data_IF_497588566717
#
_entry.id   IF_497588566717
#
_cell.length_a   1.000
_cell.length_b   1.000
_cell.length_c   1.000
_cell.angle_alpha   90.00
_cell.angle_beta   90.00
_cell.angle_gamma   90.00
#
_symmetry.space_group_name_H-M   'P 1'
#
loop_
_entity.id
_entity.type
_entity.pdbx_description
1 polymer ?
#
# COMPACT_ATOMS: atom_id res chain seq x y z
N UNK A 1 -29.22 14.36 10.08
CA UNK A 1 -28.93 13.97 9.01
C UNK A 1 -29.70 12.33 9.35
N UNK A 2 -30.70 11.74 8.91
CA UNK A 2 -31.01 10.77 9.64
C UNK A 2 -30.63 9.40 8.82
N UNK A 3 -30.09 9.87 7.82
CA UNK A 3 -29.44 8.95 6.75
C UNK A 3 -27.93 8.66 6.69
N UNK A 4 -27.74 9.15 7.69
CA UNK A 4 -26.33 8.51 7.83
C UNK A 4 -25.15 9.10 6.70
N UNK A 5 -25.76 10.17 5.61
CA UNK A 5 -25.12 10.19 4.48
C UNK A 5 -23.71 11.01 4.36
N UNK A 6 -22.59 10.29 3.84
CA UNK A 6 -21.54 11.22 4.29
C UNK A 6 -21.68 12.41 2.52
N UNK A 7 -21.12 13.75 3.44
CA UNK A 7 -21.41 15.08 2.65
C UNK A 7 -19.59 15.43 2.41
N UNK A 8 -19.55 15.54 0.81
CA UNK A 8 -18.50 15.62 0.38
C UNK A 8 -18.48 17.10 0.10
N UNK A 9 -17.61 17.77 0.48
CA UNK A 9 -17.44 19.57 0.19
C UNK A 9 -16.49 19.61 -1.09
N UNK A 10 -16.66 20.12 -2.01
CA UNK A 10 -16.07 20.63 -2.87
C UNK A 10 -16.27 21.93 -3.46
N UNK A 11 -15.37 22.32 -4.56
CA UNK A 11 -15.45 23.05 -5.65
C UNK A 11 -16.02 23.12 -7.11
N UNK A 12 -17.07 23.78 -7.37
CA UNK A 12 -17.77 23.62 -8.98
C UNK A 12 -16.57 23.94 -9.74
N UNK A 13 -16.00 23.22 -10.68
CA UNK A 13 -14.73 23.45 -11.42
C UNK A 13 -15.07 24.69 -12.59
N UNK A 14 -16.00 24.99 -13.10
CA UNK A 14 -15.79 26.18 -13.85
C UNK A 14 -16.44 27.59 -12.71
N UNK A 15 -17.48 27.54 -11.79
CA UNK A 15 -17.83 28.75 -11.20
C UNK A 15 -16.73 28.63 -9.68
N UNK A 16 -16.15 27.98 -9.21
CA UNK A 16 -15.11 27.88 -7.87
C UNK A 16 -15.90 27.62 -6.46
N UNK A 17 -17.41 28.16 -6.79
CA UNK A 17 -18.09 28.06 -5.85
C UNK A 17 -18.20 26.74 -4.93
N UNK A 18 -18.59 26.98 -4.09
CA UNK A 18 -18.48 25.94 -2.51
C UNK A 18 -19.83 25.23 -2.98
N UNK A 19 -19.34 23.73 -3.15
CA UNK A 19 -20.73 22.81 -3.25
C UNK A 19 -20.48 21.52 -2.42
N UNK A 20 -22.09 21.17 -1.64
CA UNK A 20 -21.98 20.05 -1.04
C UNK A 20 -22.64 18.44 -2.08
N UNK A 21 -21.94 17.73 -1.96
CA UNK A 21 -22.32 16.64 -2.26
C UNK A 21 -22.76 15.33 -1.54
N UNK A 22 -24.10 14.92 -1.82
CA UNK A 22 -24.11 13.99 -0.54
C UNK A 22 -24.11 12.63 -1.38
N UNK A 23 -23.18 11.91 -1.10
CA UNK A 23 -22.05 10.57 -1.19
C UNK A 23 -23.02 9.38 -0.01
N UNK A 24 -24.21 8.90 -0.52
CA UNK A 24 -25.04 7.61 0.24
C UNK A 24 -24.60 6.54 0.07
N UNK A 25 -23.50 6.10 -0.99
CA UNK A 25 -22.58 4.63 -1.13
C UNK A 25 -20.76 5.11 -0.99
N UNK A 26 -19.98 4.79 -0.09
CA UNK A 26 -19.11 5.19 0.72
C UNK A 26 -17.84 3.76 0.39
N UNK A 27 -18.61 2.68 -0.18
CA UNK A 27 -18.14 1.53 -0.52
C UNK A 27 -16.73 1.60 -1.34
N UNK A 28 -15.94 0.78 -0.98
CA UNK A 28 -14.11 1.09 -1.75
C UNK A 28 -14.65 0.85 -2.57
N UNK A 29 -14.06 0.87 -3.79
CA UNK A 29 -14.17 0.65 -5.06
C UNK A 29 -13.19 -0.33 -5.80
N UNK A 30 -12.00 -0.05 -4.41
CA UNK A 30 -11.00 -0.79 -5.22
C UNK A 30 -10.62 -1.58 -3.68
N UNK A 31 -9.66 -2.80 -3.81
CA UNK A 31 -8.83 -3.02 -2.11
C UNK A 31 -7.78 -2.42 -2.10
N UNK A 32 -6.81 -2.79 -0.98
CA UNK A 32 -5.70 -1.66 -0.95
C UNK A 32 -4.73 -3.17 -1.68
N UNK A 33 -4.99 -4.38 -1.52
CA UNK A 33 -4.24 -4.95 -2.79
C UNK A 33 -4.10 -4.76 -4.17
N UNK A 34 -5.42 -4.89 -4.50
CA UNK A 34 -5.66 -4.40 -5.99
C UNK A 34 -4.97 -2.94 -6.30
N UNK A 35 -4.61 -2.24 -5.44
CA UNK A 35 -4.59 -0.54 -5.34
C UNK A 35 -2.12 -0.95 -5.57
N UNK A 36 -2.04 -1.70 -4.58
CA UNK A 36 -0.36 -2.34 -4.63
C UNK A 36 -0.02 -3.18 -5.98
N UNK A 37 -0.93 -4.22 -6.41
CA UNK A 37 -0.61 -4.86 -7.30
C UNK A 37 -0.46 -4.30 -8.50
N UNK A 38 -1.77 -2.93 -8.62
CA UNK A 38 -1.37 -2.26 -9.95
C UNK A 38 0.02 -1.70 -9.92
N UNK A 39 0.09 -1.17 -8.89
CA UNK A 39 1.66 -0.48 -8.97
C UNK A 39 2.84 -1.38 -9.20
N UNK A 40 2.65 -3.01 -8.73
CA UNK A 40 3.42 -3.37 -9.21
C UNK A 40 3.71 -4.41 -10.33
N UNK A 41 2.83 -3.81 -11.18
CA UNK A 41 1.94 -4.31 -12.19
C UNK A 41 2.42 -5.58 -13.15
N UNK A 42 1.80 -6.22 -14.12
CA UNK A 42 1.58 -7.61 -14.81
C UNK A 42 2.96 -8.35 -15.12
N UNK A 43 3.76 -7.70 -15.49
CA UNK A 43 4.76 -7.77 -15.60
C UNK A 43 5.71 -9.01 -14.75
N UNK A 44 5.84 -8.45 -13.64
CA UNK A 44 6.36 -9.02 -12.30
C UNK A 44 5.26 -10.05 -11.45
N UNK A 45 3.91 -9.47 -11.76
CA UNK A 45 2.98 -10.76 -11.56
C UNK A 45 2.65 -12.10 -11.92
N UNK A 46 3.10 -11.56 -13.29
CA UNK A 46 3.37 -13.32 -14.03
C UNK A 46 4.85 -13.72 -14.67
N UNK A 47 5.71 -12.90 -13.40
CA UNK A 47 7.04 -13.44 -14.15
C UNK A 47 7.61 -14.97 -13.24
N UNK A 48 8.11 -15.51 -13.95
CA UNK A 48 8.91 -17.20 -13.20
C UNK A 48 10.31 -16.98 -12.30
N UNK A 49 10.30 -15.43 -12.64
CA UNK A 49 11.66 -14.99 -11.44
C UNK A 49 11.30 -15.39 -10.15
N UNK A 50 12.48 -16.21 -9.40
CA UNK A 50 12.30 -16.23 -8.48
C UNK A 50 12.22 -14.75 -7.33
N UNK A 51 13.00 -13.67 -7.64
CA UNK A 51 12.93 -12.70 -7.17
C UNK A 51 11.81 -11.33 -7.52
N UNK A 52 11.56 -11.71 -9.09
CA UNK A 52 10.09 -11.08 -8.97
C UNK A 52 8.95 -11.75 -8.18
N UNK A 53 8.82 -13.12 -7.94
CA UNK A 53 7.80 -13.89 -7.63
C UNK A 53 7.87 -13.13 -5.93
N UNK A 54 8.92 -13.35 -4.95
CA UNK A 54 9.41 -12.56 -3.69
C UNK A 54 8.99 -11.38 -3.52
N UNK A 55 9.24 -10.37 -4.48
CA UNK A 55 8.65 -9.25 -4.18
C UNK A 55 6.81 -9.01 -4.61
N UNK A 56 6.30 -9.93 -5.39
CA UNK A 56 5.08 -9.84 -5.84
C UNK A 56 4.67 -10.58 -4.22
N UNK A 57 4.69 -11.20 -3.34
CA UNK A 57 4.74 -12.00 -2.01
C UNK A 57 4.64 -11.15 -0.78
N UNK A 58 5.94 -10.47 -1.03
CA UNK A 58 5.74 -8.87 -0.23
C UNK A 58 4.85 -7.94 -0.53
N UNK A 59 4.42 -7.52 -1.80
CA UNK A 59 3.66 -6.36 -1.76
C UNK A 59 2.42 -7.14 -1.79
N UNK A 60 1.73 -8.17 -1.46
CA UNK A 60 0.27 -9.32 -1.08
C UNK A 60 0.82 -8.78 0.55
N UNK A 61 1.67 -9.26 1.43
CA UNK A 61 1.83 -8.74 2.48
C UNK A 61 1.79 -7.50 3.08
N UNK A 62 2.37 -6.51 2.72
CA UNK A 62 2.44 -5.22 2.62
C UNK A 62 1.39 -4.50 2.02
N UNK A 63 0.18 -5.06 1.43
CA UNK A 63 -1.04 -4.78 1.43
C UNK A 63 -2.13 -5.19 2.46
N UNK A 64 -1.75 -6.36 3.31
CA UNK A 64 -2.44 -6.75 3.69
C UNK A 64 -2.16 -6.05 5.10
N UNK A 65 -1.30 -5.71 5.54
CA UNK A 65 -0.60 -5.14 6.93
C UNK A 65 -1.27 -4.15 6.50
N UNK A 66 -1.13 -2.99 5.52
CA UNK A 66 -1.65 -2.26 5.72
C UNK A 66 -3.24 -2.10 6.05
N UNK A 67 -3.87 -2.80 5.47
CA UNK A 67 -5.64 -2.84 5.64
C UNK A 67 -5.77 -3.31 7.08
N UNK A 68 -5.03 -3.68 7.82
CA UNK A 68 -5.34 -3.89 9.00
C UNK A 68 -4.92 -2.87 9.90
N UNK A 69 -3.57 -1.92 9.35
CA UNK A 69 -3.38 -0.78 9.91
C UNK A 69 -4.30 0.56 10.12
N UNK A 70 -5.26 0.46 8.88
CA UNK A 70 -6.14 1.35 8.05
C UNK A 70 -7.36 0.84 8.32
N UNK A 71 -7.63 0.47 9.20
CA UNK A 71 -9.33 -0.13 9.67
C UNK A 71 -9.58 1.03 10.31
N UNK A 72 -11.54 1.76 9.44
CA UNK A 72 -11.76 2.74 10.05
C UNK A 72 -12.39 2.98 11.33
N UNK A 73 -12.65 1.43 11.23
CA UNK A 73 -13.15 0.93 12.85
C UNK A 73 -12.20 0.71 14.09
N UNK A 74 -11.95 1.32 14.88
CA UNK A 74 -10.86 1.79 15.84
C UNK A 74 -10.72 0.17 17.00
N UNK A 75 -11.45 -0.48 16.92
CA UNK A 75 -12.08 -1.93 17.38
C UNK A 75 -11.38 -2.97 16.48
N UNK A 76 -11.09 -2.80 15.63
CA UNK A 76 -11.15 -3.74 14.29
C UNK A 76 -9.74 -3.59 13.82
N UNK A 77 -9.29 -2.56 14.11
CA UNK A 77 -7.70 -2.17 13.94
C UNK A 77 -6.58 -3.12 14.66
N UNK A 78 -5.59 -3.70 14.09
CA UNK A 78 -4.71 -4.39 14.40
C UNK A 78 -3.79 -3.91 15.80
N UNK A 79 -3.45 -4.31 16.97
CA UNK A 79 -2.80 -3.64 18.05
C UNK A 79 -1.17 -3.59 17.40
N UNK A 80 -0.29 -2.53 17.51
CA UNK A 80 1.09 -2.41 17.43
C UNK A 80 1.80 -4.03 17.70
N UNK A 81 1.35 -4.65 18.70
CA UNK A 81 2.02 -5.87 19.02
C UNK A 81 1.82 -6.93 18.03
N UNK A 82 -0.10 -7.14 17.50
CA UNK A 82 -0.05 -7.86 16.66
C UNK A 82 1.05 -7.77 15.15
N UNK A 83 0.73 -6.41 14.91
CA UNK A 83 1.42 -6.04 13.61
C UNK A 83 2.63 -5.95 13.54
N UNK A 84 3.63 -5.94 14.61
CA UNK A 84 5.16 -5.99 14.68
C UNK A 84 5.53 -7.78 14.59
N UNK A 85 4.31 -9.09 15.00
CA UNK A 85 4.26 -9.77 14.17
C UNK A 85 3.46 -10.56 12.89
N UNK A 86 3.16 -9.58 12.01
CA UNK A 86 3.09 -9.79 10.85
C UNK A 86 3.87 -10.38 9.86
N UNK A 87 3.59 -11.20 8.83
CA UNK A 87 4.77 -11.56 7.87
C UNK A 87 5.47 -10.93 6.99
N UNK A 88 5.02 -9.68 6.91
CA UNK A 88 5.64 -8.83 6.13
C UNK A 88 6.85 -8.37 7.19
N UNK A 89 7.00 -7.94 8.42
CA UNK A 89 7.58 -7.55 9.19
C UNK A 89 8.25 -8.93 9.54
N UNK A 90 8.33 -9.91 9.78
CA UNK A 90 8.82 -10.79 10.76
C UNK A 90 9.58 -11.51 10.33
N UNK A 91 9.28 -11.73 8.82
CA UNK A 91 10.06 -13.00 7.70
C UNK A 91 11.32 -12.38 7.43
N UNK A 92 12.12 -12.38 7.84
CA UNK A 92 13.78 -12.33 7.70
C UNK A 92 14.05 -12.64 6.07
N UNK A 93 14.35 -11.40 5.00
CA UNK A 93 14.32 -11.81 3.61
C UNK A 93 16.00 -12.22 3.40
N UNK A 94 16.76 -13.37 3.00
CA UNK A 94 17.82 -13.32 2.04
C UNK A 94 18.26 -12.05 1.62
N UNK A 95 19.02 -11.43 2.33
CA UNK A 95 19.46 -9.92 1.41
C UNK A 95 19.71 -9.96 -0.09
N UNK A 96 18.99 -9.62 -0.72
CA UNK A 96 19.64 -9.56 -2.10
C UNK A 96 20.99 -8.93 -1.86
N UNK A 97 21.61 -9.41 -2.27
CA UNK A 97 23.18 -9.39 -2.81
C UNK A 97 23.39 -7.71 -3.20
N UNK A 98 23.09 -6.65 -2.80
CA UNK A 98 23.50 -5.39 -3.22
C UNK A 98 24.85 -4.91 -3.88
N UNK A 99 25.15 -5.64 -5.31
CA UNK A 99 26.66 -5.24 -5.61
C UNK A 99 26.73 -3.76 -5.51
N UNK A 100 27.60 -3.73 -4.39
CA UNK A 100 28.02 -2.58 -4.28
C UNK A 100 29.62 -2.20 -5.24
N UNK A 101 29.12 -1.88 -5.92
CA UNK A 101 30.12 -2.06 -7.49
C UNK A 101 31.56 -1.39 -6.88
N UNK A 102 32.47 -1.93 -6.54
CA UNK A 102 33.86 -1.19 -6.17
C UNK A 102 34.26 -0.39 -6.67
N UNK A 103 34.29 1.10 -5.57
CA UNK A 103 34.74 2.29 -6.33
C UNK A 103 36.28 2.04 -5.64
N UNK A 104 36.67 2.06 -7.06
CA UNK A 104 38.69 2.07 -7.56
C UNK A 104 38.86 3.08 -6.59
N UNK A 105 39.36 2.91 -5.38
CA UNK A 105 40.68 3.58 -4.95
C UNK A 105 42.11 4.12 -5.71
N UNK A 106 41.28 5.28 -6.02
CA UNK A 106 43.02 5.47 -6.74
C UNK A 106 44.16 6.68 -5.90
N UNK A 107 44.70 5.52 -5.33
CA UNK A 107 46.11 5.83 -5.02
C UNK A 107 47.00 6.80 -5.53
N UNK A 108 47.47 8.07 -5.29
CA UNK A 108 48.39 8.72 -6.22
C UNK A 108 49.34 9.10 -5.10
N UNK A 109 50.42 8.80 -5.23
CA UNK A 109 51.62 9.08 -4.75
C UNK A 109 52.43 10.48 -4.65
#
# INVERSE_FOLDING_TARGET
>A
DENLDFKYTDKHPATRKKIVRIVSDCSAKRSMLDLILARVGPEKQKSEVKEDQLYVKKAKQFADLLSQMTALDPEKRASPDDLLQHPFIAEVMPASKAKRDGGKAHDAA
#
